data_IF_929512031629
#
_entry.id   IF_929512031629
#
_cell.length_a   1.000
_cell.length_b   1.000
_cell.length_c   1.000
_cell.angle_alpha   90.00
_cell.angle_beta   90.00
_cell.angle_gamma   90.00
#
_symmetry.space_group_name_H-M   'P 1'
#
loop_
_entity.id
_entity.type
_entity.pdbx_description
1 polymer ?
#
# COMPACT_ATOMS: atom_id res chain seq x y z
N UNK A 1 -11.43 22.59 15.65
CA UNK A 1 -11.84 21.14 16.38
C UNK A 1 -10.39 20.83 17.99
N UNK A 2 -11.55 21.33 18.69
CA UNK A 2 -10.07 20.99 20.54
C UNK A 2 -10.36 19.93 20.29
N UNK A 3 -9.81 18.35 19.47
CA UNK A 3 -9.59 17.36 20.12
C UNK A 3 -8.12 16.84 20.83
N UNK A 4 -8.28 16.17 21.90
CA UNK A 4 -6.72 16.44 23.15
C UNK A 4 -5.98 15.21 22.18
N UNK A 5 -6.55 14.22 21.44
CA UNK A 5 -5.90 13.00 20.47
C UNK A 5 -6.58 13.47 19.36
N UNK A 6 -5.56 12.97 18.26
CA UNK A 6 -5.45 12.57 16.52
C UNK A 6 -5.43 11.25 16.64
N UNK A 7 -6.07 9.84 16.23
CA UNK A 7 -6.26 8.85 15.49
C UNK A 7 -6.09 8.79 14.41
N UNK A 8 -4.91 8.55 13.80
CA UNK A 8 -5.20 8.12 12.42
C UNK A 8 -5.04 6.37 11.93
N UNK A 9 -5.75 5.72 10.77
CA UNK A 9 -5.57 4.68 10.75
C UNK A 9 -5.56 4.93 8.98
N UNK A 10 -4.37 3.97 8.60
CA UNK A 10 -4.09 3.78 7.60
C UNK A 10 -4.26 1.89 6.94
N UNK A 11 -5.78 2.00 6.58
CA UNK A 11 -5.95 0.48 5.91
C UNK A 11 -5.60 0.41 4.52
N UNK A 12 -4.13 0.26 4.32
CA UNK A 12 -3.41 -0.56 3.32
C UNK A 12 -4.03 -1.57 2.43
N UNK A 13 -3.33 -2.16 1.20
CA UNK A 13 -4.13 -3.37 0.42
C UNK A 13 -3.30 -4.53 1.23
N UNK A 14 -1.94 -4.34 1.08
CA UNK A 14 -1.05 -5.04 2.21
C UNK A 14 -0.73 -5.02 3.44
N UNK A 15 -0.32 -4.33 4.00
CA UNK A 15 -0.64 -3.83 5.44
C UNK A 15 -1.08 -2.56 6.08
N UNK A 16 -1.49 -2.68 6.93
CA UNK A 16 -2.60 -1.68 7.92
C UNK A 16 -1.78 -1.42 9.11
N UNK A 17 -2.26 -0.39 9.85
CA UNK A 17 -1.89 -0.03 10.61
C UNK A 17 -2.67 1.49 11.24
N UNK A 18 -2.34 1.66 12.47
CA UNK A 18 -3.09 3.14 13.11
C UNK A 18 -1.72 3.83 14.24
N UNK A 19 -1.69 4.75 14.13
CA UNK A 19 -0.91 6.11 14.64
C UNK A 19 -1.70 7.04 15.69
N UNK A 20 -1.31 7.54 16.58
CA UNK A 20 -1.66 9.10 17.20
C UNK A 20 -0.76 9.44 17.56
N UNK A 21 -1.26 10.88 18.17
CA UNK A 21 -0.63 12.02 18.59
C UNK A 21 -1.44 12.85 19.49
N UNK A 22 -1.27 13.29 20.86
CA UNK A 22 -1.65 14.50 21.28
C UNK A 22 -1.39 15.76 20.86
N UNK A 23 -2.03 16.62 20.94
CA UNK A 23 -2.50 17.86 20.80
C UNK A 23 -0.55 18.96 21.24
N UNK A 24 -0.71 18.49 22.41
CA UNK A 24 0.28 19.10 23.05
C UNK A 24 1.78 18.83 23.03
N UNK A 25 1.64 17.56 22.41
CA UNK A 25 2.91 16.74 21.34
C UNK A 25 3.11 16.81 20.15
N UNK A 26 1.99 17.49 19.31
CA UNK A 26 2.07 17.72 18.19
C UNK A 26 2.56 19.08 17.89
N UNK A 27 2.27 19.80 18.96
CA UNK A 27 2.32 21.51 18.97
C UNK A 27 3.70 21.51 19.47
N UNK A 28 4.77 20.59 20.35
CA UNK A 28 5.86 20.44 20.52
C UNK A 28 6.75 19.91 19.49
N UNK A 29 6.55 18.95 19.04
CA UNK A 29 6.98 18.50 17.55
C UNK A 29 6.03 17.37 17.07
N UNK A 30 5.43 18.08 15.74
CA UNK A 30 4.65 17.25 15.00
C UNK A 30 4.73 16.46 14.20
N UNK A 31 6.50 15.79 14.23
CA UNK A 31 6.67 14.39 13.70
C UNK A 31 6.80 13.56 14.82
N UNK A 32 6.92 13.52 16.20
CA UNK A 32 6.26 12.91 16.92
C UNK A 32 5.22 12.19 17.00
N UNK A 33 5.12 11.10 16.33
CA UNK A 33 3.55 10.25 16.42
C UNK A 33 3.71 9.09 16.60
N UNK A 34 3.53 8.48 17.14
CA UNK A 34 3.27 7.33 18.26
C UNK A 34 2.32 6.02 17.18
N UNK A 35 2.64 4.64 17.03
CA UNK A 35 2.56 4.07 16.31
C UNK A 35 2.37 2.43 16.82
N UNK A 36 1.27 1.78 16.94
CA UNK A 36 1.48 -0.18 17.32
C UNK A 36 2.63 -0.45 16.30
N UNK A 37 3.48 -1.76 17.59
CA UNK A 37 4.56 -2.26 16.79
C UNK A 37 3.84 -4.01 16.65
N UNK A 38 3.68 -3.86 15.79
CA UNK A 38 2.78 -5.50 14.86
C UNK A 38 3.89 -6.61 15.12
N UNK A 39 3.62 -7.77 15.35
CA UNK A 39 5.02 -9.32 15.59
C UNK A 39 3.87 -9.90 14.60
N UNK A 40 5.06 -10.56 13.98
CA UNK A 40 4.89 -12.16 13.09
C UNK A 40 6.01 -12.89 13.11
N UNK A 41 6.15 -13.77 14.03
CA UNK A 41 7.38 -14.08 13.92
C UNK A 41 8.45 -13.47 14.46
N UNK A 42 9.16 -13.62 13.81
CA UNK A 42 10.50 -12.31 13.71
C UNK A 42 10.66 -11.24 12.99
N UNK A 43 9.53 -11.04 12.62
CA UNK A 43 9.31 -9.61 12.06
C UNK A 43 8.61 -8.58 13.09
N UNK A 44 8.69 -8.10 13.29
CA UNK A 44 8.80 -6.44 14.28
C UNK A 44 8.21 -5.24 12.64
N UNK A 45 6.59 -5.17 12.40
CA UNK A 45 6.39 -3.64 11.67
C UNK A 45 5.77 -3.05 12.55
N UNK A 46 5.64 -1.73 12.06
CA UNK A 46 4.39 -0.30 12.22
C UNK A 46 2.93 -0.56 11.75
N UNK A 47 3.37 -1.77 10.68
CA UNK A 47 1.97 -2.01 10.04
C UNK A 47 2.10 -3.81 10.54
N UNK A 48 0.55 -3.93 10.06
CA UNK A 48 0.33 -5.38 10.02
C UNK A 48 0.19 -5.75 8.64
N UNK A 49 -0.04 -6.97 8.13
CA UNK A 49 -0.72 -7.65 7.41
C UNK A 49 -2.37 -7.19 6.88
N UNK A 50 -3.02 -6.74 5.88
CA UNK A 50 -4.28 -6.61 6.29
C UNK A 50 -4.63 -8.22 5.25
N UNK A 51 -4.96 -8.91 6.55
CA UNK A 51 -5.90 -10.21 6.31
C UNK A 51 -6.81 -10.27 7.52
N UNK A 52 -7.90 -11.24 7.41
CA UNK A 52 -9.07 -11.38 8.34
C UNK A 52 -9.11 -12.97 8.63
N UNK A 53 -9.39 -13.60 9.54
CA UNK A 53 -9.74 -14.43 10.08
C UNK A 53 -11.32 -14.70 10.88
N UNK A 54 -12.23 -15.35 9.96
CA UNK A 54 -13.54 -15.58 10.48
C UNK A 54 -13.99 -16.62 10.66
N UNK A 55 -14.70 -17.22 11.88
CA UNK A 55 -15.00 -18.13 12.65
C UNK A 55 -16.23 -18.66 11.58
N UNK A 56 -16.06 -20.28 11.56
CA UNK A 56 -17.23 -21.03 10.45
C UNK A 56 -18.74 -20.24 10.53
N UNK A 57 -18.98 -19.35 11.73
CA UNK A 57 -20.65 -19.12 11.54
C UNK A 57 -20.34 -17.90 10.55
N UNK A 58 -19.56 -17.39 9.74
CA UNK A 58 -19.72 -16.44 9.22
C UNK A 58 -19.30 -14.66 9.01
N UNK A 59 -19.09 -14.59 10.40
CA UNK A 59 -19.81 -13.47 11.27
C UNK A 59 -19.07 -13.13 12.34
N UNK A 60 -18.63 -13.87 13.10
CA UNK A 60 -17.14 -13.66 14.40
C UNK A 60 -16.04 -13.38 13.70
N UNK A 61 -15.49 -12.56 13.83
CA UNK A 61 -14.08 -12.26 13.37
C UNK A 61 -13.24 -13.19 14.64
N UNK A 62 -12.55 -13.77 14.15
CA UNK A 62 -11.55 -14.42 15.13
C UNK A 62 -9.61 -13.82 15.35
N UNK A 63 -9.07 -13.33 14.19
CA UNK A 63 -8.03 -12.80 14.16
C UNK A 63 -8.26 -11.99 13.10
N UNK A 64 -6.95 -10.49 13.35
CA UNK A 64 -6.73 -9.82 12.24
C UNK A 64 -4.90 -10.54 12.16
N UNK A 65 -4.83 -9.14 10.91
CA UNK A 65 -3.10 -9.48 10.67
C UNK A 65 -2.22 -10.36 10.90
N UNK A 66 -1.23 -10.26 11.37
CA UNK A 66 -0.42 -11.31 11.62
C UNK A 66 -0.66 -12.86 12.54
N UNK A 67 -1.81 -12.64 13.46
CA UNK A 67 -2.33 -13.82 13.80
C UNK A 67 -3.63 -14.27 13.36
N UNK A 68 -4.07 -13.65 12.26
CA UNK A 68 -5.02 -14.17 11.69
C UNK A 68 -4.30 -15.17 10.46
N UNK A 69 -2.94 -14.99 10.07
CA UNK A 69 -2.15 -15.71 8.67
C UNK A 69 -1.70 -16.68 10.27
N UNK A 70 -1.23 -16.69 11.25
CA UNK A 70 -0.65 -17.87 11.44
C UNK A 70 -1.67 -18.93 12.58
N UNK A 71 -3.09 -18.19 12.60
CA UNK A 71 -4.20 -18.98 12.86
C UNK A 71 -4.73 -20.17 11.78
N UNK A 72 -4.51 -19.32 10.50
CA UNK A 72 -5.33 -19.98 9.51
C UNK A 72 -4.55 -21.27 8.91
N UNK A 73 -3.00 -20.66 9.31
CA UNK A 73 -2.11 -21.78 8.99
C UNK A 73 -2.19 -23.15 10.05
N UNK A 74 -2.19 -22.65 11.14
CA UNK A 74 -2.40 -24.27 12.10
C UNK A 74 -3.69 -25.03 11.68
N UNK A 75 -4.61 -24.07 11.55
CA UNK A 75 -6.09 -24.64 10.86
C UNK A 75 -5.72 -25.29 9.59
N UNK A 76 -5.35 -25.01 8.91
CA UNK A 76 -4.40 -25.78 7.58
C UNK A 76 -3.79 -27.11 8.31
N UNK A 77 -3.01 -27.02 8.98
CA UNK A 77 -2.55 -28.33 9.37
C UNK A 77 -3.38 -29.50 10.04
N UNK A 78 -4.45 -29.02 10.81
CA UNK A 78 -5.73 -29.34 11.13
C UNK A 78 -6.64 -30.00 10.22
N UNK A 79 -6.26 -29.69 9.39
CA UNK A 79 -7.15 -30.16 8.34
C UNK A 79 -8.34 -29.67 8.29
N UNK A 80 -8.69 -28.27 8.93
CA UNK A 80 -9.91 -27.67 9.53
C UNK A 80 -10.60 -26.37 8.73
N UNK A 81 -9.48 -25.75 7.64
CA UNK A 81 -9.37 -24.67 7.49
C UNK A 81 -10.83 -23.91 6.31
N UNK A 82 -10.96 -25.61 6.03
CA UNK A 82 -12.21 -25.29 5.05
C UNK A 82 -13.74 -24.28 5.97
N UNK A 83 -13.72 -24.90 7.06
CA UNK A 83 -14.54 -23.99 7.15
C UNK A 83 -14.76 -22.83 7.77
N UNK A 84 -13.49 -22.35 7.90
CA UNK A 84 -12.93 -20.88 8.21
C UNK A 84 -13.26 -19.63 7.07
N UNK A 85 -13.04 -18.52 7.30
CA UNK A 85 -12.68 -17.57 6.20
C UNK A 85 -11.91 -17.06 6.55
N UNK A 86 -10.92 -17.14 5.80
CA UNK A 86 -9.48 -16.53 5.79
C UNK A 86 -9.58 -15.08 4.38
N UNK A 87 -10.13 -13.71 4.54
CA UNK A 87 -9.55 -12.85 3.81
C UNK A 87 -8.37 -12.04 3.68
N UNK A 88 -7.34 -12.17 2.57
CA UNK A 88 -6.31 -11.31 2.76
C UNK A 88 -6.29 -10.12 1.68
N UNK A 89 -5.75 -8.98 1.88
CA UNK A 89 -5.83 -8.25 0.54
C UNK A 89 -6.82 -7.63 0.42
N UNK A 90 -7.76 -7.84 0.69
CA UNK A 90 -9.62 -7.38 0.51
C UNK A 90 -9.48 -6.05 0.12
N UNK A 91 -9.14 -5.15 0.55
CA UNK A 91 -9.23 -3.80 0.51
C UNK A 91 -9.25 -3.62 -0.97
N UNK A 92 -8.52 -4.11 -1.88
CA UNK A 92 -8.63 -4.01 -3.57
C UNK A 92 -10.32 -4.44 -3.96
N UNK A 93 -11.62 -5.21 -3.10
CA UNK A 93 -12.31 -5.78 -3.33
C UNK A 93 -13.56 -4.67 -3.33
N UNK A 94 -12.82 -3.81 -2.77
CA UNK A 94 -13.53 -1.84 -2.40
C UNK A 94 -13.29 -1.36 -3.81
N UNK A 95 -12.68 -1.18 -4.27
CA UNK A 95 -12.41 -0.50 -5.57
C UNK A 95 -13.28 -1.12 -6.86
N UNK A 96 -13.44 -2.64 -6.66
CA UNK A 96 -14.49 -2.96 -7.66
C UNK A 96 -16.40 -3.12 -7.56
N UNK A 97 -16.54 -2.36 -6.37
CA UNK A 97 -17.68 -2.86 -6.13
C UNK A 97 -18.44 -3.78 -4.92
N UNK A 98 -18.10 -4.17 -4.32
CA UNK A 98 -18.79 -4.96 -3.65
C UNK A 98 -18.79 -5.58 -1.64
N UNK A 99 -20.09 -5.59 -1.40
CA UNK A 99 -20.27 -4.74 0.05
C UNK A 99 -20.29 -5.04 1.33
N UNK A 100 -19.42 -6.67 1.46
CA UNK A 100 -19.67 -7.70 2.30
C UNK A 100 -18.73 -7.02 3.33
N UNK A 101 -17.40 -6.52 4.09
CA UNK A 101 -16.06 -6.31 4.52
C UNK A 101 -16.05 -5.70 5.83
N UNK A 102 -16.92 -4.76 6.51
CA UNK A 102 -16.83 -4.01 7.29
C UNK A 102 -16.85 -3.64 8.57
N UNK A 103 -17.83 -4.82 8.88
CA UNK A 103 -18.36 -4.71 10.51
C UNK A 103 -16.71 -5.12 11.52
N UNK A 104 -15.99 -5.47 11.30
CA UNK A 104 -15.01 -6.42 11.79
C UNK A 104 -13.65 -5.38 12.74
N UNK A 105 -13.55 -3.61 12.06
CA UNK A 105 -12.50 -2.89 12.55
C UNK A 105 -12.69 -1.69 13.67
N UNK A 106 -13.79 -2.12 14.16
CA UNK A 106 -14.42 -1.64 15.55
C UNK A 106 -14.11 -1.91 16.85
N UNK A 107 -12.95 -3.15 16.86
CA UNK A 107 -13.04 -3.24 18.36
C UNK A 107 -11.79 -3.29 19.07
N UNK A 108 -11.17 -2.43 18.71
CA UNK A 108 -9.50 -2.60 19.19
C UNK A 108 -8.79 -1.23 19.89
N UNK A 109 -9.88 -0.54 19.68
CA UNK A 109 -9.10 1.02 20.50
C UNK A 109 -9.81 0.74 22.10
N UNK A 110 -9.19 0.15 23.07
CA UNK A 110 -9.43 0.42 24.49
C UNK A 110 -8.62 1.29 24.94
N UNK A 111 -8.58 2.46 24.84
CA UNK A 111 -8.20 3.75 25.23
C UNK A 111 -9.06 4.30 26.49
N UNK A 112 -8.54 5.13 27.44
CA UNK A 112 -9.31 5.17 28.66
C UNK A 112 -10.13 6.73 28.51
N UNK A 113 -9.78 7.12 27.15
CA UNK A 113 -10.14 8.15 26.54
C UNK A 113 -12.00 7.97 25.70
N UNK A 114 -13.47 8.81 26.00
CA UNK A 114 -14.22 8.63 25.33
C UNK A 114 -14.47 8.59 24.18
N UNK A 115 -14.49 7.96 23.07
CA UNK A 115 -14.54 8.18 21.53
C UNK A 115 -14.83 9.31 21.05
N UNK A 116 -15.68 10.20 21.51
CA UNK A 116 -16.03 11.73 21.62
C UNK A 116 -14.88 12.67 21.49
N UNK A 117 -13.70 12.42 22.17
CA UNK A 117 -12.71 12.99 22.94
C UNK A 117 -11.21 12.61 21.62
N UNK A 118 -11.19 11.60 20.65
CA UNK A 118 -10.94 11.68 19.17
C UNK A 118 -11.38 11.97 18.31
N UNK A 119 -10.32 12.50 17.46
CA UNK A 119 -10.44 12.99 16.40
C UNK A 119 -9.96 11.86 15.21
N UNK A 120 -10.64 11.11 14.38
CA UNK A 120 -10.50 10.14 13.76
C UNK A 120 -9.89 10.29 12.17
N UNK A 121 -8.89 9.90 11.90
CA UNK A 121 -8.72 10.43 10.47
C UNK A 121 -8.37 8.82 9.90
N UNK A 122 -9.05 8.40 8.53
CA UNK A 122 -9.20 7.61 7.68
C UNK A 122 -8.72 7.87 6.54
N UNK A 123 -7.18 7.20 6.10
CA UNK A 123 -7.19 7.07 4.76
C UNK A 123 -7.26 6.27 3.67
N UNK A 124 -7.33 6.96 2.10
CA UNK A 124 -8.26 6.22 1.19
C UNK A 124 -7.01 6.84 -0.41
N UNK A 125 -7.10 5.57 -0.98
CA UNK A 125 -5.98 6.16 -2.33
C UNK A 125 -6.75 7.64 -2.99
N UNK A 126 -6.33 8.11 -3.47
CA UNK A 126 -6.58 9.34 -4.39
C UNK A 126 -7.24 8.75 -5.47
N UNK A 127 -7.06 7.90 -5.96
CA UNK A 127 -7.63 7.69 -7.52
C UNK A 127 -9.10 6.94 -7.11
N UNK A 128 -9.39 6.63 -5.55
CA UNK A 128 -11.13 6.24 -5.89
C UNK A 128 -11.82 6.87 -5.91
N UNK A 129 -12.68 6.27 -6.55
CA UNK A 129 -14.32 6.94 -6.45
C UNK A 129 -14.90 7.33 -5.75
N UNK A 130 -16.31 8.34 -5.65
CA UNK A 130 -16.94 9.01 -4.34
C UNK A 130 -17.63 7.35 -3.69
N UNK A 131 -17.94 6.86 -4.05
CA UNK A 131 -18.66 5.38 -3.75
C UNK A 131 -17.64 4.77 -3.42
N UNK A 132 -16.67 4.31 -3.26
CA UNK A 132 -15.56 3.96 -2.37
C UNK A 132 -15.36 4.57 -1.17
N UNK A 133 -15.04 5.81 -0.94
CA UNK A 133 -14.58 6.91 -0.14
C UNK A 133 -15.89 6.57 0.95
N UNK A 134 -17.18 6.95 0.15
CA UNK A 134 -18.58 7.14 1.35
C UNK A 134 -18.37 5.37 1.98
N UNK A 135 -18.11 4.69 0.91
CA UNK A 135 -17.79 2.93 1.44
C UNK A 135 -17.03 3.11 2.80
N UNK A 136 -15.92 3.80 2.59
CA UNK A 136 -14.83 3.46 3.43
C UNK A 136 -15.45 4.46 5.01
N UNK A 137 -16.04 5.64 4.94
CA UNK A 137 -16.71 6.20 5.84
C UNK A 137 -17.88 5.61 6.40
N UNK A 138 -19.11 4.82 5.95
CA UNK A 138 -20.07 3.60 6.20
C UNK A 138 -19.48 2.65 6.70
N UNK A 139 -18.40 2.31 6.65
CA UNK A 139 -17.57 1.44 7.01
C UNK A 139 -17.19 1.54 8.65
N UNK A 140 -16.65 3.15 9.13
CA UNK A 140 -16.21 3.72 10.54
C UNK A 140 -17.25 3.68 11.18
N UNK A 141 -17.97 4.79 10.48
CA UNK A 141 -19.09 4.57 11.28
C UNK A 141 -19.58 3.10 11.94
N UNK A 142 -19.93 2.33 10.82
CA UNK A 142 -20.46 1.06 11.45
C UNK A 142 -19.55 0.28 12.59
N UNK A 143 -18.43 0.90 12.41
CA UNK A 143 -17.16 0.37 13.73
C UNK A 143 -17.81 1.16 14.84
N UNK A 144 -18.38 2.01 14.69
CA UNK A 144 -18.66 3.10 16.25
C UNK A 144 -17.83 4.08 16.04
N UNK A 145 -17.26 4.74 15.31
CA UNK A 145 -16.63 5.89 15.13
C UNK A 145 -17.74 7.54 14.69
N UNK A 146 -17.60 7.78 15.40
CA UNK A 146 -18.47 9.32 15.07
C UNK A 146 -18.37 9.78 13.97
N UNK A 147 -19.84 10.21 13.43
CA UNK A 147 -19.23 10.76 12.13
C UNK A 147 -18.83 12.23 11.69
N UNK A 148 -19.30 13.03 13.39
CA UNK A 148 -18.69 14.21 13.47
C UNK A 148 -17.31 14.27 13.92
N UNK A 149 -16.70 13.20 14.17
CA UNK A 149 -15.09 12.50 14.67
C UNK A 149 -14.64 12.65 13.55
N UNK A 150 -14.84 11.98 12.43
CA UNK A 150 -14.14 11.54 11.44
C UNK A 150 -13.83 12.31 10.13
N UNK A 151 -12.97 12.25 9.40
CA UNK A 151 -12.21 12.57 8.45
C UNK A 151 -11.35 11.77 7.54
N UNK A 152 -12.02 11.58 6.11
CA UNK A 152 -11.32 11.10 5.16
C UNK A 152 -10.22 11.62 4.50
N UNK A 153 -9.09 11.41 4.49
CA UNK A 153 -7.76 11.81 3.90
C UNK A 153 -7.74 11.19 2.88
N UNK A 154 -6.82 11.80 1.60
CA UNK A 154 -5.83 11.17 0.51
C UNK A 154 -4.62 10.94 0.62
N UNK A 155 -4.52 9.28 0.28
CA UNK A 155 -3.00 8.88 0.92
C UNK A 155 -2.00 9.87 0.44
N UNK A 156 -1.75 10.24 -0.99
CA UNK A 156 -0.44 11.17 -0.83
C UNK A 156 -0.52 12.30 -0.69
N UNK A 157 -1.77 13.04 -0.21
CA UNK A 157 -1.90 14.64 0.32
C UNK A 157 -1.06 14.31 1.51
N UNK A 158 -1.71 13.60 2.77
CA UNK A 158 -1.38 13.21 3.53
C UNK A 158 0.39 13.05 4.20
N UNK A 159 0.86 12.11 3.04
CA UNK A 159 2.06 11.59 2.76
C UNK A 159 2.90 13.04 2.66
N UNK A 160 2.48 13.64 1.48
CA UNK A 160 3.31 15.15 1.38
C UNK A 160 3.68 16.18 2.28
N UNK A 161 2.05 15.90 3.20
CA UNK A 161 2.39 16.83 4.43
C UNK A 161 3.49 16.42 5.26
N UNK A 162 3.54 14.89 5.75
CA UNK A 162 4.62 14.40 6.86
C UNK A 162 5.70 14.83 6.02
N UNK A 163 6.47 14.63 4.61
CA UNK A 163 7.46 14.97 4.03
C UNK A 163 8.00 16.17 4.66
N UNK A 164 6.84 17.25 4.78
CA UNK A 164 7.30 18.77 4.64
C UNK A 164 7.84 18.82 6.31
N UNK A 165 7.50 18.07 7.17
CA UNK A 165 8.16 18.11 8.22
C UNK A 165 9.47 17.50 8.63
N UNK A 166 9.45 16.65 7.62
CA UNK A 166 10.90 15.95 7.72
C UNK A 166 11.95 17.15 8.22
N UNK A 167 13.18 16.97 8.80
CA UNK A 167 14.39 17.24 9.17
C UNK A 167 15.76 17.15 8.02
N UNK A 168 16.71 17.82 7.39
CA UNK A 168 17.02 17.66 6.55
C UNK A 168 17.96 16.02 6.83
N UNK A 169 18.45 15.52 7.69
CA UNK A 169 19.21 14.80 8.22
C UNK A 169 18.05 13.52 7.79
N UNK A 170 16.90 13.67 7.65
CA UNK A 170 16.01 12.10 7.30
C UNK A 170 15.69 11.69 5.96
N UNK A 171 15.83 12.53 4.99
CA UNK A 171 15.40 12.20 3.40
C UNK A 171 16.94 11.82 2.81
N UNK A 172 16.79 10.81 2.47
CA UNK A 172 17.87 10.56 1.37
C UNK A 172 17.78 10.78 -0.13
N UNK A 173 18.66 11.75 -0.61
CA UNK A 173 18.39 12.19 -2.14
C UNK A 173 19.78 11.61 -2.22
N UNK A 174 19.93 10.59 -3.66
CA UNK A 174 21.04 10.39 -3.74
C UNK A 174 21.58 11.47 -4.94
N UNK A 175 22.59 11.58 -3.94
CA UNK A 175 23.94 12.92 -4.22
C UNK A 175 23.49 14.23 -3.96
N UNK A 176 22.38 14.88 -2.74
CA UNK A 176 22.46 16.07 -2.07
C UNK A 176 21.10 15.97 -0.95
N UNK A 177 21.47 16.52 0.33
CA UNK A 177 20.15 16.89 1.03
C UNK A 177 19.60 17.83 0.83
N UNK A 178 18.33 17.22 0.24
CA UNK A 178 17.17 18.32 -0.03
C UNK A 178 15.85 18.18 0.77
N UNK A 179 15.34 18.87 1.14
CA UNK A 179 13.88 18.68 1.70
C UNK A 179 12.91 19.81 1.02
N UNK A 180 11.55 18.55 1.21
CA UNK A 180 10.26 19.30 0.95
C UNK A 180 10.14 21.01 1.69
N UNK A 181 10.33 20.96 2.73
CA UNK A 181 10.38 22.12 3.74
C UNK A 181 11.07 23.45 3.04
N UNK A 182 12.38 23.18 2.16
CA UNK A 182 12.61 24.45 1.58
C UNK A 182 12.30 24.77 0.13
N UNK A 183 11.38 24.18 0.20
CA UNK A 183 10.45 24.29 -1.23
C UNK A 183 10.17 25.67 -1.07
N UNK A 184 9.94 26.60 -1.63
CA UNK A 184 9.57 27.91 -1.88
C UNK A 184 8.32 28.05 -2.47
N UNK A 185 7.72 28.83 -2.42
CA UNK A 185 6.40 29.01 -2.73
C UNK A 185 6.32 29.25 -4.43
N UNK A 186 5.32 28.61 -5.37
CA UNK A 186 5.46 28.47 -6.24
C UNK A 186 6.09 27.48 -7.04
N UNK A 187 6.71 26.79 -5.92
CA UNK A 187 7.48 24.99 -6.02
C UNK A 187 6.78 23.97 -6.48
N UNK A 188 6.67 23.76 -7.66
CA UNK A 188 5.82 22.49 -8.15
C UNK A 188 6.61 20.99 -8.00
N UNK A 189 6.07 19.68 -7.36
CA UNK A 189 6.05 18.65 -7.02
C UNK A 189 5.45 17.95 -7.54
N UNK A 190 5.71 16.81 -7.87
CA UNK A 190 4.74 15.34 -7.87
C UNK A 190 5.02 13.95 -6.78
N UNK A 191 4.07 13.67 -6.08
CA UNK A 191 4.14 12.71 -5.21
C UNK A 191 3.91 11.47 -5.77
N UNK A 192 4.20 10.64 -5.82
CA UNK A 192 4.32 8.77 -6.40
C UNK A 192 3.93 8.25 -5.04
N UNK A 193 2.95 8.47 -4.60
CA UNK A 193 2.57 7.11 -3.79
C UNK A 193 2.46 5.66 -4.31
N UNK A 194 3.76 5.15 -3.86
CA UNK A 194 3.63 3.55 -4.67
C UNK A 194 3.38 2.59 -3.60
N UNK A 195 1.97 2.12 -3.57
CA UNK A 195 1.38 1.36 -2.37
C UNK A 195 1.42 -0.24 -2.54
N UNK A 196 1.30 -1.31 -1.88
CA UNK A 196 1.07 -2.36 -2.19
C UNK A 196 -0.20 -2.97 -3.12
N UNK A 197 -1.07 -2.10 -3.62
CA UNK A 197 -1.91 -2.83 -4.47
C UNK A 197 -2.34 -1.20 -5.42
N UNK A 198 -2.12 -0.13 -4.66
CA UNK A 198 -2.11 1.09 -6.12
C UNK A 198 -0.48 1.39 -6.26
N UNK A 199 -0.66 2.28 -7.57
CA UNK A 199 0.13 3.49 -7.62
C UNK A 199 -0.74 5.19 -7.85
N UNK A 200 -0.34 5.67 -6.94
CA UNK A 200 -1.47 6.88 -6.79
C UNK A 200 -0.19 8.33 -7.52
N UNK A 201 -0.78 8.61 -8.21
CA UNK A 201 0.30 10.02 -8.52
C UNK A 201 -0.77 11.72 -8.12
N UNK A 202 -0.29 12.41 -7.90
CA UNK A 202 -0.79 13.88 -7.46
C UNK A 202 0.41 14.71 -7.74
N UNK A 203 0.04 15.89 -8.08
CA UNK A 203 1.05 16.83 -8.77
C UNK A 203 0.73 18.08 -7.45
N UNK A 204 1.62 18.70 -6.56
CA UNK A 204 1.46 19.87 -5.50
C UNK A 204 2.11 20.83 -6.19
N UNK A 205 1.59 22.61 -5.52
CA UNK A 205 2.66 23.70 -5.69
C UNK A 205 2.55 23.79 -3.78
N UNK A 206 3.58 24.92 -3.66
CA UNK A 206 3.55 24.92 -1.90
C UNK A 206 2.97 26.94 -2.60
N UNK A 207 2.07 27.16 -1.78
CA UNK A 207 1.55 28.29 -1.94
C UNK A 207 2.45 29.07 -0.61
N UNK A 208 1.95 30.79 -1.17
CA UNK A 208 2.12 31.98 -0.44
C UNK A 208 2.32 31.68 0.94
N UNK A 209 1.73 30.84 1.55
CA UNK A 209 1.67 30.77 3.16
C UNK A 209 1.99 29.82 3.07
N UNK A 210 2.65 28.90 2.63
CA UNK A 210 3.48 27.43 2.80
C UNK A 210 2.60 25.86 2.74
N UNK A 211 1.03 26.32 2.62
CA UNK A 211 0.27 25.21 2.68
C UNK A 211 0.57 24.60 1.20
N UNK A 212 -0.20 23.40 0.43
CA UNK A 212 -0.12 22.69 -0.16
C UNK A 212 -1.62 23.02 -1.29
N UNK A 213 -1.31 23.24 -2.40
CA UNK A 213 -2.61 23.24 -3.43
C UNK A 213 -2.21 22.13 -4.45
N UNK A 214 -3.63 21.41 -4.52
CA UNK A 214 -3.47 20.36 -5.44
C UNK A 214 -3.73 21.22 -7.42
N UNK A 215 -2.71 20.53 -8.31
CA UNK A 215 -2.51 21.22 -9.01
C UNK A 215 -3.34 19.71 -10.61
N UNK A 216 -3.62 18.88 -10.19
CA UNK A 216 -4.25 17.90 -11.17
C UNK A 216 -4.92 16.72 -10.35
N UNK A 217 -5.72 16.39 -10.96
CA UNK A 217 -6.35 15.27 -10.57
C UNK A 217 -5.78 14.06 -10.03
N UNK A 218 -6.03 13.43 -9.24
CA UNK A 218 -5.34 12.17 -9.32
C UNK A 218 -5.58 10.97 -10.40
N UNK A 219 -4.09 10.45 -10.63
CA UNK A 219 -4.07 9.54 -11.46
C UNK A 219 -3.31 8.63 -11.14
N UNK A 220 -3.46 7.18 -11.77
CA UNK A 220 -2.84 6.04 -10.66
C UNK A 220 -3.47 4.89 -11.69
N UNK A 221 -3.43 3.87 -10.91
CA UNK A 221 -4.13 2.58 -11.01
C UNK A 221 -3.45 1.32 -10.22
N UNK A 222 -4.10 0.14 -10.50
CA UNK A 222 -4.21 -1.06 -9.65
C UNK A 222 -2.58 -1.70 -9.99
N UNK A 223 -1.38 -0.91 -10.33
CA UNK A 223 -0.04 -1.46 -10.10
C UNK A 223 0.77 -1.35 -8.89
N UNK A 224 0.16 -1.88 -7.81
CA UNK A 224 1.12 -1.38 -6.98
C UNK A 224 2.34 -2.46 -6.38
N UNK A 225 2.81 -2.64 -5.32
CA UNK A 225 3.99 -4.19 -5.40
C UNK A 225 3.26 -5.43 -5.18
N UNK A 226 2.12 -5.47 -5.19
CA UNK A 226 1.48 -6.92 -5.22
C UNK A 226 1.70 -7.81 -6.54
N UNK A 227 1.68 -6.50 -7.52
CA UNK A 227 1.75 -6.91 -9.00
C UNK A 227 3.26 -7.75 -9.25
N UNK A 228 4.33 -8.04 -8.68
CA UNK A 228 5.63 -8.50 -8.50
C UNK A 228 5.35 -9.71 -7.55
N UNK A 229 4.87 -9.89 -6.62
CA UNK A 229 3.71 -11.07 -5.95
C UNK A 229 3.14 -12.28 -7.05
N UNK A 230 2.56 -11.54 -7.90
CA UNK A 230 1.32 -12.22 -8.87
C UNK A 230 2.74 -12.34 -10.43
N UNK A 231 3.64 -11.71 -10.57
CA UNK A 231 4.41 -12.17 -11.17
C UNK A 231 5.35 -13.50 -10.87
N UNK A 232 5.71 -13.52 -9.42
CA UNK A 232 6.13 -14.39 -8.51
C UNK A 232 5.58 -15.76 -9.11
N UNK A 233 4.43 -15.67 -8.57
CA UNK A 233 3.36 -16.86 -8.96
C UNK A 233 3.23 -17.13 -9.73
N UNK A 234 3.13 -16.73 -11.26
CA UNK A 234 3.38 -17.02 -12.54
C UNK A 234 4.78 -17.64 -12.75
N UNK A 235 5.47 -17.07 -12.57
CA UNK A 235 6.95 -17.89 -12.39
C UNK A 235 7.03 -19.56 -11.85
N UNK A 236 6.74 -19.20 -10.90
CA UNK A 236 5.92 -20.87 -10.37
C UNK A 236 5.35 -21.10 -10.94
N UNK A 237 3.72 -21.24 -11.44
CA UNK A 237 2.94 -21.56 -12.02
C UNK A 237 3.60 -21.89 -13.66
N UNK A 238 4.35 -21.39 -14.11
CA UNK A 238 4.69 -21.76 -15.65
C UNK A 238 6.41 -22.81 -15.21
N UNK A 239 6.31 -23.46 -14.02
CA UNK A 239 7.57 -24.55 -13.93
C UNK A 239 6.32 -26.01 -13.74
N UNK A 240 5.75 -25.76 -12.52
CA UNK A 240 4.94 -26.78 -12.10
C UNK A 240 3.65 -26.78 -12.51
N UNK A 241 3.16 -26.35 -13.22
CA UNK A 241 1.96 -26.23 -13.95
C UNK A 241 0.75 -25.78 -12.39
N UNK A 242 -0.10 -24.92 -13.04
CA UNK A 242 -1.49 -24.34 -12.34
C UNK A 242 -2.55 -25.42 -11.27
N UNK A 243 -2.64 -26.82 -11.76
CA UNK A 243 -3.21 -27.35 -11.00
C UNK A 243 -2.39 -27.82 -9.59
N UNK A 244 -0.76 -27.89 -9.49
CA UNK A 244 0.05 -27.97 -8.78
C UNK A 244 0.09 -26.85 -7.62
N UNK A 245 -0.23 -25.66 -8.51
CA UNK A 245 0.08 -24.79 -7.64
C UNK A 245 -1.47 -24.36 -6.77
N UNK A 246 -2.54 -24.89 -7.45
CA UNK A 246 -3.76 -24.78 -6.68
C UNK A 246 -3.94 -25.64 -5.88
N UNK A 247 -3.29 -27.22 -5.97
CA UNK A 247 -3.11 -28.02 -4.66
C UNK A 247 -2.17 -27.67 -3.58
N UNK A 248 -1.16 -26.96 -3.90
CA UNK A 248 -0.13 -25.90 -3.00
C UNK A 248 -0.91 -25.51 -2.16
N UNK A 249 -1.97 -24.56 -3.15
CA UNK A 249 -2.86 -23.65 -1.87
C UNK A 249 -3.67 -24.17 -1.10
N UNK A 250 -3.86 -25.40 -1.52
CA UNK A 250 -5.41 -25.84 -0.55
C UNK A 250 -4.69 -27.13 0.65
N UNK A 251 -3.81 -27.62 0.37
CA UNK A 251 -3.40 -28.96 0.98
C UNK A 251 -2.03 -28.37 2.12
N UNK A 252 -1.35 -27.21 1.64
CA UNK A 252 0.18 -26.80 2.26
C UNK A 252 -0.03 -25.20 2.65
N UNK A 253 -1.11 -24.73 2.89
CA UNK A 253 -1.50 -23.37 2.65
C UNK A 253 -0.16 -22.29 3.95
N UNK A 254 0.35 -23.18 4.62
CA UNK A 254 1.76 -22.78 5.41
C UNK A 254 2.37 -22.52 4.50
N UNK A 255 3.28 -24.11 3.96
CA UNK A 255 4.04 -23.59 3.11
C UNK A 255 3.85 -23.16 2.08
N UNK A 256 2.68 -22.66 1.39
CA UNK A 256 2.61 -21.32 0.66
C UNK A 256 2.66 -20.01 1.00
N UNK A 257 1.76 -19.88 2.29
CA UNK A 257 1.89 -18.78 3.07
C UNK A 257 4.22 -17.91 3.34
N UNK A 258 4.41 -18.91 3.80
CA UNK A 258 5.96 -18.83 4.47
C UNK A 258 6.85 -18.74 2.83
N UNK A 259 6.63 -19.41 1.95
CA UNK A 259 7.12 -18.97 0.31
C UNK A 259 7.46 -17.76 -0.03
N UNK A 260 6.02 -16.77 -0.07
CA UNK A 260 5.34 -16.13 -0.08
C UNK A 260 6.32 -14.75 0.88
N UNK A 261 6.47 -14.96 2.18
CA UNK A 261 7.56 -14.46 3.49
C UNK A 261 8.11 -14.02 2.45
N UNK A 262 8.94 -15.30 2.56
CA UNK A 262 10.55 -15.35 2.01
C UNK A 262 10.34 -14.48 0.86
N UNK A 263 9.73 -14.44 -0.03
CA UNK A 263 9.88 -13.87 -1.53
C UNK A 263 9.32 -12.19 -1.28
N UNK A 264 8.74 -11.65 -0.11
CA UNK A 264 8.67 -10.50 0.63
C UNK A 264 9.81 -9.88 0.91
N UNK A 265 10.37 -10.81 1.50
CA UNK A 265 12.18 -10.25 2.57
C UNK A 265 13.08 -10.08 0.65
N UNK A 266 12.62 -11.20 0.18
CA UNK A 266 13.90 -11.03 -0.98
C UNK A 266 13.63 -9.64 -2.00
N UNK A 267 12.32 -9.68 -2.58
CA UNK A 267 12.01 -8.59 -3.64
C UNK A 267 12.56 -7.35 -2.91
N UNK A 268 12.48 -7.05 -1.83
CA UNK A 268 12.78 -5.22 -0.89
C UNK A 268 14.59 -5.52 -1.72
N UNK A 269 15.44 -6.37 -1.57
CA UNK A 269 16.57 -6.33 -1.59
C UNK A 269 16.77 -6.48 -3.79
N UNK A 270 16.05 -6.19 -4.75
CA UNK A 270 16.20 -6.41 -5.76
C UNK A 270 16.42 -5.15 -6.39
N UNK A 271 17.64 -4.58 -7.05
CA UNK A 271 17.85 -3.70 -7.52
C UNK A 271 18.45 -3.62 -9.36
N UNK A 272 18.06 -3.01 -10.27
CA UNK A 272 18.76 -2.99 -11.66
C UNK A 272 19.91 -3.67 -11.62
N UNK A 273 21.18 -3.14 -10.98
CA UNK A 273 22.50 -3.48 -10.65
C UNK A 273 22.57 -4.68 -9.97
N UNK A 274 21.94 -5.69 -9.86
CA UNK A 274 21.94 -6.64 -8.92
C UNK A 274 22.71 -7.82 -9.56
N UNK A 275 23.66 -8.14 -9.26
CA UNK A 275 24.01 -9.42 -10.05
C UNK A 275 24.16 -10.67 -9.21
N UNK A 276 23.77 -10.55 -8.05
CA UNK A 276 23.86 -11.94 -7.44
C UNK A 276 22.63 -13.31 -7.36
N UNK A 277 22.75 -13.96 -7.59
CA UNK A 277 21.58 -15.06 -7.51
C UNK A 277 20.89 -15.15 -6.43
N UNK A 278 19.38 -14.53 -6.36
CA UNK A 278 18.11 -14.63 -5.21
C UNK A 278 18.23 -15.62 -4.82
N UNK A 279 17.93 -16.14 -3.40
CA UNK A 279 17.93 -17.18 -3.15
C UNK A 279 16.45 -17.93 -2.17
N UNK A 280 15.12 -18.16 -2.72
CA UNK A 280 14.26 -18.36 -2.21
C UNK A 280 13.50 -19.72 -1.69
N UNK A 281 13.38 -19.64 -0.55
CA UNK A 281 12.71 -21.14 0.41
C UNK A 281 11.52 -22.07 -0.45
N UNK A 282 11.98 -22.98 -0.78
CA UNK A 282 10.79 -23.65 -1.57
C UNK A 282 10.88 -25.04 -0.56
N UNK A 283 9.84 -25.48 -0.04
CA UNK A 283 9.56 -26.22 0.66
C UNK A 283 9.88 -27.76 -0.11
N UNK A 284 9.69 -28.77 1.11
CA UNK A 284 9.47 -29.88 0.36
C UNK A 284 7.97 -30.48 -0.02
N UNK A 285 7.49 -29.75 0.33
CA UNK A 285 5.64 -30.48 0.06
C UNK A 285 5.35 -30.29 -1.66
N UNK A 286 5.89 -29.04 -2.05
CA UNK A 286 5.56 -28.44 -3.27
C UNK A 286 6.16 -29.75 -4.34
N UNK A 287 7.19 -30.04 -3.80
CA UNK A 287 8.35 -31.09 -4.96
C UNK A 287 7.70 -32.55 -4.65
N UNK A 288 7.14 -32.49 -3.40
CA UNK A 288 6.27 -33.72 -3.28
C UNK A 288 4.94 -33.98 -4.26
N UNK A 289 4.29 -32.56 -4.11
CA UNK A 289 3.24 -32.39 -5.37
C UNK A 289 3.63 -32.78 -6.42
N UNK A 290 4.64 -32.03 -6.49
CA UNK A 290 4.70 -31.95 -8.52
C UNK A 290 5.44 -33.93 -8.70
N UNK A 291 5.90 -34.11 -8.08
CA UNK A 291 6.07 -35.40 -8.23
C UNK A 291 5.19 -36.33 -8.29
N UNK A 292 3.81 -36.36 -7.55
CA UNK A 292 3.01 -37.14 -7.30
C UNK A 292 1.98 -36.72 -8.54
N UNK A 293 1.67 -35.11 -8.98
CA UNK A 293 1.10 -35.17 -10.10
C UNK A 293 1.18 -35.04 -11.81
N UNK A 294 3.31 -34.81 -11.46
CA UNK A 294 3.42 -34.77 -12.86
C UNK A 294 4.33 -35.64 -13.11
N UNK A 295 4.52 -36.72 -12.29
CA UNK A 295 5.32 -37.65 -12.53
C UNK A 295 6.62 -37.50 -12.89
N UNK A 296 6.94 -36.28 -12.25
CA UNK A 296 8.35 -35.42 -12.67
C UNK A 296 8.84 -34.99 -11.03
N UNK A 297 9.67 -34.42 -10.72
CA UNK A 297 10.39 -34.40 -9.62
C UNK A 297 10.71 -32.50 -9.87
N UNK A 298 10.68 -31.75 -9.33
CA UNK A 298 10.78 -30.21 -9.45
C UNK A 298 11.97 -29.67 -10.12
N UNK A 299 13.37 -30.49 -9.88
CA UNK A 299 14.29 -30.22 -10.89
C UNK A 299 14.53 -30.30 -12.18
N UNK A 300 13.70 -31.34 -12.70
CA UNK A 300 13.72 -32.49 -13.99
C UNK A 300 12.49 -30.79 -14.45
N UNK A 301 11.37 -30.43 -13.55
CA UNK A 301 10.52 -29.98 -14.36
C UNK A 301 11.10 -28.25 -14.39
N UNK A 302 12.16 -27.91 -13.82
CA UNK A 302 12.75 -26.46 -14.15
C UNK A 302 13.43 -27.06 -15.18
N UNK A 303 14.27 -27.85 -15.49
CA UNK A 303 15.13 -27.92 -16.96
C UNK A 303 14.77 -28.35 -18.01
N UNK A 304 13.66 -28.58 -17.98
CA UNK A 304 12.14 -28.54 -18.83
C UNK A 304 11.48 -27.14 -19.24
N UNK A 305 11.91 -26.53 -18.18
CA UNK A 305 11.08 -25.26 -18.69
C UNK A 305 12.30 -23.93 -19.11
N UNK A 306 11.65 -23.01 -19.83
CA UNK A 306 12.16 -22.04 -20.21
C UNK A 306 13.65 -21.09 -19.59
N UNK A 307 13.34 -22.00 -17.95
CA UNK A 307 14.26 -21.10 -17.10
C UNK A 307 15.62 -22.30 -16.52
N UNK A 308 15.59 -23.22 -17.18
CA UNK A 308 16.47 -24.43 -16.87
C UNK A 308 18.05 -23.95 -16.41
N UNK A 309 18.61 -22.86 -17.40
CA UNK A 309 19.94 -22.56 -17.35
C UNK A 309 19.97 -21.39 -16.11
N UNK A 310 19.05 -21.04 -15.87
CA UNK A 310 18.64 -19.79 -14.97
C UNK A 310 18.41 -19.98 -13.19
N UNK A 311 17.61 -21.26 -13.17
CA UNK A 311 17.37 -21.62 -11.67
C UNK A 311 17.81 -22.96 -11.15
N UNK A 312 18.49 -23.00 -10.17
CA UNK A 312 18.75 -24.27 -9.78
C UNK A 312 18.15 -24.50 -8.30
N UNK A 313 17.82 -26.01 -7.91
CA UNK A 313 17.22 -26.27 -6.52
C UNK A 313 18.41 -26.68 -6.42
N UNK A 314 18.23 -26.23 -5.01
CA UNK A 314 19.37 -26.44 -3.75
C UNK A 314 18.34 -27.41 -2.81
N UNK A 315 18.71 -28.09 -2.53
CA UNK A 315 17.73 -28.47 -0.91
C UNK A 315 16.09 -28.33 -0.85
N UNK A 316 16.07 -27.27 0.09
CA UNK A 316 14.71 -26.71 0.39
C UNK A 316 14.68 -25.38 0.06
N UNK A 317 15.30 -24.88 -1.22
CA UNK A 317 15.47 -23.23 -2.00
C UNK A 317 15.50 -23.69 -3.34
N UNK A 318 15.38 -22.66 -4.25
CA UNK A 318 15.07 -22.15 -5.32
C UNK A 318 16.75 -21.14 -5.59
N UNK A 319 17.51 -21.12 -6.24
CA UNK A 319 18.64 -19.96 -6.43
C UNK A 319 18.19 -19.81 -7.84
N UNK A 320 17.54 -18.69 -7.52
CA UNK A 320 17.38 -18.23 -9.27
C UNK A 320 18.32 -16.84 -10.12
N UNK A 321 18.16 -16.58 -11.36
CA UNK A 321 19.36 -15.27 -11.38
C UNK A 321 18.78 -14.12 -11.00
N UNK A 322 19.45 -13.21 -10.89
CA UNK A 322 18.85 -11.84 -10.87
C UNK A 322 18.27 -11.21 -11.80
N UNK A 323 18.70 -11.24 -12.67
CA UNK A 323 17.34 -10.59 -14.21
C UNK A 323 16.70 -11.56 -14.40
N UNK A 324 16.26 -12.62 -13.91
CA UNK A 324 14.81 -13.43 -13.56
C UNK A 324 14.09 -12.52 -12.71
N UNK A 325 14.15 -12.23 -11.70
CA UNK A 325 13.62 -11.91 -10.36
C UNK A 325 13.51 -10.03 -10.60
N UNK A 326 14.07 -9.90 -11.34
CA UNK A 326 14.41 -8.31 -11.85
C UNK A 326 13.14 -8.10 -13.26
N UNK A 327 12.88 -9.14 -14.42
CA UNK A 327 11.63 -9.24 -15.00
C UNK A 327 10.19 -9.10 -13.84
N UNK A 328 10.12 -9.39 -13.14
CA UNK A 328 9.16 -9.39 -12.41
C UNK A 328 8.47 -8.14 -11.73
N UNK A 329 9.28 -7.12 -12.13
CA UNK A 329 9.27 -5.34 -11.95
C UNK A 329 8.95 -4.90 -13.00
N UNK A 330 9.08 -5.21 -14.26
CA UNK A 330 8.97 -4.52 -15.79
C UNK A 330 7.64 -3.98 -16.17
N UNK A 331 6.95 -5.07 -15.65
CA UNK A 331 5.26 -4.54 -16.09
C UNK A 331 5.34 -3.09 -15.32
N UNK A 332 5.19 -2.85 -14.26
CA UNK A 332 4.68 -2.30 -13.11
C UNK A 332 5.59 -0.99 -13.70
N UNK A 333 7.22 -0.96 -13.61
CA UNK A 333 7.91 0.21 -13.90
C UNK A 333 7.50 0.57 -15.29
N UNK A 334 6.94 0.20 -16.08
CA UNK A 334 6.49 0.44 -17.56
C UNK A 334 5.41 1.29 -17.31
N UNK A 335 4.74 0.78 -16.70
CA UNK A 335 3.23 1.34 -16.01
C UNK A 335 3.58 3.06 -15.57
N UNK A 336 4.44 3.16 -14.45
CA UNK A 336 4.68 4.44 -13.77
C UNK A 336 5.28 5.08 -14.42
N UNK A 337 6.37 4.60 -15.47
CA UNK A 337 6.65 5.48 -16.26
C UNK A 337 5.90 6.18 -17.54
N UNK A 338 5.29 5.19 -17.64
CA UNK A 338 4.02 6.39 -18.89
C UNK A 338 3.33 7.17 -18.17
N UNK A 339 2.99 6.82 -16.92
CA UNK A 339 2.15 8.40 -15.95
C UNK A 339 2.99 9.34 -15.75
N UNK A 340 4.14 8.99 -15.52
CA UNK A 340 5.11 10.01 -14.81
C UNK A 340 5.30 10.80 -16.15
N UNK A 341 4.89 10.79 -17.60
CA UNK A 341 5.45 11.39 -18.59
C UNK A 341 4.16 11.90 -19.37
N UNK A 342 2.87 12.03 -18.02
CA UNK A 342 2.19 13.33 -18.67
C UNK A 342 2.34 14.63 -18.56
N UNK A 343 1.31 15.62 -18.99
CA UNK A 343 1.62 16.67 -19.09
C UNK A 343 1.35 17.57 -17.89
N UNK A 344 0.65 17.09 -16.87
CA UNK A 344 0.63 17.38 -15.52
C UNK A 344 1.79 17.26 -14.68
N UNK A 345 3.28 16.25 -14.78
CA UNK A 345 4.50 16.43 -14.72
C UNK A 345 5.44 17.57 -15.32
N UNK A 346 5.09 18.11 -15.81
CA UNK A 346 5.96 19.17 -16.35
C UNK A 346 5.96 20.27 -15.48
N UNK A 347 7.50 20.55 -15.92
CA UNK A 347 7.49 21.79 -14.47
C UNK A 347 7.66 21.21 -13.44
N UNK A 348 7.80 20.13 -13.08
CA UNK A 348 8.16 19.60 -11.53
C UNK A 348 9.29 19.65 -11.08
N UNK A 349 9.76 19.85 -9.75
CA UNK A 349 11.12 20.34 -9.52
C UNK A 349 11.49 18.96 -8.68
N UNK A 350 10.43 18.33 -8.16
CA UNK A 350 11.14 17.00 -7.58
C UNK A 350 9.22 15.71 -7.66
N UNK A 351 10.22 14.59 -8.01
CA UNK A 351 9.54 13.61 -7.94
C UNK A 351 10.09 13.04 -6.18
N UNK A 352 8.62 13.01 -5.27
CA UNK A 352 7.89 12.70 -3.89
C UNK A 352 8.05 11.04 -3.49
N UNK A 353 8.72 10.26 -3.67
CA UNK A 353 8.55 8.63 -3.54
C UNK A 353 7.76 8.40 -2.04
N UNK A 354 6.67 7.78 -2.03
CA UNK A 354 5.93 7.87 -0.85
C UNK A 354 5.30 6.07 -1.01
N UNK A 355 4.69 5.77 0.22
CA UNK A 355 4.47 4.10 0.65
C UNK A 355 4.88 2.95 0.45
N UNK A 356 5.19 1.87 0.51
CA UNK A 356 6.08 1.00 1.08
C UNK A 356 6.47 0.12 -0.14
N UNK A 357 6.13 0.13 -1.19
CA UNK A 357 6.67 -0.06 -2.77
C UNK A 357 7.56 1.16 -2.87
N UNK A 358 7.55 2.24 -2.30
CA UNK A 358 8.93 3.08 -2.48
C UNK A 358 9.62 2.89 -2.23
N UNK A 359 10.31 1.95 -0.87
CA UNK A 359 11.35 1.59 -0.50
C UNK A 359 12.28 0.77 -1.25
N UNK A 360 11.51 -0.26 -2.66
CA UNK A 360 12.38 -0.65 -3.36
C UNK A 360 13.37 -0.26 -4.23
N UNK A 361 14.52 -0.59 -3.88
CA UNK A 361 15.67 -0.48 -5.11
C UNK A 361 15.31 -0.58 -6.20
N UNK A 362 14.61 -1.45 -6.67
CA UNK A 362 13.99 -1.12 -8.00
C UNK A 362 13.56 -0.40 -8.96
N UNK A 363 12.49 0.09 -7.56
CA UNK A 363 11.63 0.61 -8.19
C UNK A 363 12.45 2.57 -8.06
N UNK A 364 13.23 3.09 -6.93
CA UNK A 364 13.86 4.24 -6.63
C UNK A 364 14.87 4.24 -7.88
N UNK A 365 15.56 3.26 -8.36
CA UNK A 365 16.56 3.39 -9.20
C UNK A 365 16.49 3.53 -10.69
N UNK A 366 15.23 2.75 -10.67
CA UNK A 366 14.36 2.76 -12.52
C UNK A 366 13.71 4.21 -12.55
N UNK A 367 13.16 4.59 -11.40
CA UNK A 367 12.72 6.13 -11.27
C UNK A 367 13.73 7.33 -11.58
N UNK A 368 14.51 7.31 -11.10
CA UNK A 368 15.83 8.28 -11.01
C UNK A 368 16.78 7.69 -12.83
N UNK A 369 16.85 6.90 -13.29
CA UNK A 369 17.72 6.71 -14.12
C UNK A 369 16.41 6.70 -15.48
N UNK A 370 15.03 7.37 -15.40
CA UNK A 370 14.37 7.94 -16.30
C UNK A 370 13.84 8.96 -16.08
N UNK A 371 13.88 9.49 -15.28
CA UNK A 371 13.76 10.91 -15.30
C UNK A 371 14.90 11.70 -14.42
N UNK A 372 15.88 11.92 -15.24
CA UNK A 372 17.62 12.27 -14.51
C UNK A 372 17.07 14.18 -14.39
N UNK A 373 16.69 14.65 -14.83
CA UNK A 373 16.24 16.40 -14.76
C UNK A 373 15.18 16.28 -13.50
N UNK A 374 14.84 15.10 -12.53
CA UNK A 374 14.11 15.39 -11.75
C UNK A 374 15.25 15.23 -10.55
N UNK A 375 14.88 15.61 -9.54
CA UNK A 375 15.48 15.07 -8.01
C UNK A 375 14.37 14.17 -7.59
N UNK A 376 14.83 12.79 -7.35
CA UNK A 376 13.80 12.13 -6.64
C UNK A 376 14.01 11.96 -5.20
N UNK A 377 13.61 12.24 -4.45
CA UNK A 377 13.45 12.30 -2.72
C UNK A 377 12.60 10.94 -2.17
N UNK A 378 13.15 9.83 -1.62
CA UNK A 378 12.69 9.16 -0.86
C UNK A 378 12.74 9.22 0.60
N UNK A 379 11.62 9.43 1.56
CA UNK A 379 11.85 9.27 3.11
C UNK A 379 12.57 8.00 3.75
N UNK A 380 13.38 7.84 4.32
CA UNK A 380 13.97 7.54 5.47
C UNK A 380 12.45 5.78 6.19
N UNK A 381 11.47 6.72 5.79
CA UNK A 381 10.20 5.88 6.83
C UNK A 381 9.18 6.36 5.99
N UNK A 382 9.10 6.10 4.45
CA UNK A 382 8.54 6.05 3.34
C UNK A 382 7.29 5.19 3.17
N UNK A 383 7.42 4.16 3.92
CA UNK A 383 6.09 3.06 3.89
C UNK A 383 5.17 3.57 5.08
N UNK A 384 5.73 4.65 6.00
CA UNK A 384 4.75 5.53 7.10
C UNK A 384 4.53 6.47 6.87
N UNK A 385 5.01 7.14 5.64
CA UNK A 385 4.40 8.43 5.48
C UNK A 385 3.12 9.13 5.26
N UNK A 386 2.39 8.08 4.48
CA UNK A 386 0.58 8.32 4.73
C UNK A 386 0.51 8.14 6.28
N UNK A 387 0.53 7.01 7.34
CA UNK A 387 -0.30 7.02 8.38
C UNK A 387 0.37 8.49 9.23
N UNK A 388 1.48 8.73 9.70
CA UNK A 388 2.07 9.81 10.04
C UNK A 388 1.16 11.14 9.17
N UNK A 389 1.17 11.00 8.16
CA UNK A 389 1.06 12.54 7.65
C UNK A 389 -0.25 12.79 7.85
N UNK A 390 -1.39 11.51 8.11
CA UNK A 390 -2.53 11.60 8.57
C UNK A 390 -2.86 12.07 10.12
N UNK A 391 -1.90 11.78 10.59
CA UNK A 391 -2.10 12.10 12.40
C UNK A 391 -2.05 13.58 12.18
N UNK A 392 -1.16 13.95 11.63
CA UNK A 392 -0.38 15.79 11.41
C UNK A 392 -1.49 16.41 10.65
N UNK A 393 -2.16 15.43 9.76
CA UNK A 393 -3.42 16.51 9.06
C UNK A 393 -4.51 16.61 10.14
N UNK A 394 -4.74 16.00 10.82
CA UNK A 394 -5.80 15.36 11.84
C UNK A 394 -5.54 16.85 12.87
N UNK A 395 -4.50 17.09 13.08
CA UNK A 395 -4.29 18.46 13.96
C UNK A 395 -4.31 19.40 13.13
N UNK A 396 -4.22 19.88 12.00
CA UNK A 396 -3.92 20.78 10.87
C UNK A 396 -4.44 20.27 9.89
N UNK A 397 -5.67 20.31 9.57
CA UNK A 397 -7.01 20.06 8.41
C UNK A 397 -6.79 20.92 7.16
N UNK A 398 -6.10 22.21 7.27
CA UNK A 398 -6.04 23.25 6.50
C UNK A 398 -4.78 22.99 5.83
N UNK A 399 -3.79 22.64 6.09
CA UNK A 399 -2.49 22.04 5.13
C UNK A 399 -2.76 21.89 3.99
N UNK A 400 -4.06 21.49 3.19
CA UNK A 400 -4.45 21.47 1.89
C UNK A 400 -5.29 22.46 1.89
N UNK A 401 -5.16 23.37 1.00
CA UNK A 401 -5.71 24.33 0.54
C UNK A 401 -6.72 24.15 -0.42
N UNK A 402 -6.86 23.76 -1.95
CA UNK A 402 -7.20 23.63 -3.02
C UNK A 402 -6.78 22.59 -3.67
N UNK A 403 -8.22 22.08 -3.83
CA UNK A 403 -8.33 20.62 -4.36
C UNK A 403 -8.88 20.43 -5.89
N UNK A 404 -8.61 19.34 -7.11
CA UNK A 404 -8.66 19.31 -8.20
C UNK A 404 -10.31 18.34 -8.31
N UNK A 405 -11.29 18.77 -8.71
CA UNK A 405 -12.17 17.57 -8.58
C UNK A 405 -12.22 16.80 -9.58
N UNK A 406 -12.13 15.46 -9.47
CA UNK A 406 -12.16 14.52 -10.34
C UNK A 406 -13.28 14.34 -11.77
N UNK A 407 -14.40 14.67 -11.30
CA UNK A 407 -15.66 15.26 -12.20
C UNK A 407 -15.89 16.77 -12.19
N UNK A 408 -17.25 16.86 -12.87
CA UNK A 408 -17.68 18.70 -12.81
C UNK A 408 -19.03 17.80 -12.21
N UNK A 409 -19.16 18.28 -11.21
CA UNK A 409 -20.41 18.00 -10.05
C UNK A 409 -21.24 19.95 -10.64
N UNK A 410 -22.86 19.39 -10.56
CA UNK A 410 -23.76 20.29 -10.74
C UNK A 410 -25.26 19.55 -10.27
N UNK A 411 -25.76 20.57 -9.68
CA UNK A 411 -27.91 20.46 -9.22
C UNK A 411 -28.54 20.54 -10.60
N UNK A 412 -29.11 20.03 -10.85
CA UNK A 412 -30.30 19.97 -11.61
C UNK A 412 -31.10 21.28 -11.02
N UNK A 413 -31.70 22.18 -11.47
CA UNK A 413 -32.21 22.92 -11.41
C UNK A 413 -33.94 23.50 -12.73
N UNK A 414 -34.81 22.96 -11.79
CA UNK A 414 -35.96 23.76 -12.75
C UNK A 414 -36.47 25.02 -12.33
N UNK A 415 -36.24 25.53 -13.77
CA UNK A 415 -37.09 26.91 -13.51
C UNK A 415 -38.19 27.25 -14.56
N UNK A 416 -39.41 27.97 -14.05
CA UNK A 416 -40.76 28.09 -15.20
C UNK A 416 -40.12 28.89 -17.04
N UNK A 417 -40.28 27.91 -17.25
CA UNK A 417 -39.93 28.08 -18.81
C UNK A 417 -40.24 30.13 -18.95
N UNK A 418 -39.04 30.64 -19.65
CA UNK A 418 -39.33 31.97 -19.91
C UNK A 418 -38.66 32.57 -20.86
N UNK A 419 -39.64 32.88 -22.12
CA UNK A 419 -39.07 32.85 -23.47
C UNK A 419 -38.42 34.21 -23.81
N UNK A 420 -37.72 35.13 -22.58
CA UNK A 420 -36.49 35.82 -22.98
C UNK A 420 -35.70 35.40 -22.29
N UNK A 421 -35.35 34.07 -21.76
CA UNK A 421 -33.98 33.31 -21.59
C UNK A 421 -33.32 32.94 -22.93
N UNK A 422 -32.72 33.29 -23.23
CA UNK A 422 -32.40 33.16 -24.46
C UNK A 422 -30.74 32.24 -23.70
N UNK A 423 -30.18 31.33 -23.77
CA UNK A 423 -29.49 30.37 -23.13
C UNK A 423 -27.88 30.98 -24.03
N UNK A 424 -27.47 31.60 -23.55
CA UNK A 424 -25.84 31.88 -23.44
C UNK A 424 -24.76 30.49 -23.68
#
# INVERSE_FOLDING_TARGET
MDSLVVVAIDFGTTYSGWAFSFRHEYERDPIKVSSKNWQGGTLVSQKGPTCILIKPDGKTTDSFDYDAESKYAEKAEENDQDQWFFYKRFKMMLFKDKKDVLETLGKQVDTGFGVSDIHWVLTVPAIWNDAAKQFMREAAQNAGIPAKNLTICLEPEVASIYCRHLPVSKSSTVGEKSLLAQFSSGTKYLVLDAGGGTIDITVHEVTTSGELKELHKASGGAWGGTKVDQAYEAFLTSIVGSEVIMKFKNKHMDDYIEVFRDFEIKKRQISPTKQEKVTIRMPASLSTLCSEMRSSDLKSLILQSRFGSKVKVLSDKLRVDADVVREFFTNIISHIATLLKEPSVHGCAAILMVGGFSASPMLQESVQAKFRNLRVIVPDDAGLAVLKGAVIFGHEPTAITERVCKYTYGTGTTHKYDENMRTS
#
